data_IF_132164837532
#
_entry.id   IF_132164837532
#
_cell.length_a   1.000
_cell.length_b   1.000
_cell.length_c   1.000
_cell.angle_alpha   90.00
_cell.angle_beta   90.00
_cell.angle_gamma   90.00
#
_symmetry.space_group_name_H-M   'P 1'
#
loop_
_entity.id
_entity.type
_entity.pdbx_description
1 polymer ?
#
# COMPACT_ATOMS: atom_id res chain seq x y z
N UNK A 1 55.04 -5.93 3.02
CA UNK A 1 55.09 -6.43 3.90
C UNK A 1 55.76 -7.64 3.04
N UNK A 2 56.62 -8.45 4.53
CA UNK A 2 58.06 -9.16 4.23
C UNK A 2 57.76 -9.99 3.37
N UNK A 3 58.56 -11.43 3.36
CA UNK A 3 58.14 -12.27 2.75
C UNK A 3 58.44 -13.47 3.92
N UNK A 4 57.00 -14.12 3.57
CA UNK A 4 56.71 -15.44 4.99
C UNK A 4 57.33 -16.62 4.97
N UNK A 5 58.26 -16.41 4.58
CA UNK A 5 59.58 -17.56 5.12
C UNK A 5 59.50 -18.75 3.86
N UNK A 6 60.45 -19.66 3.64
CA UNK A 6 60.13 -20.30 2.43
C UNK A 6 59.49 -21.67 2.86
N UNK A 7 59.51 -22.02 3.91
CA UNK A 7 58.38 -23.05 4.87
C UNK A 7 57.03 -22.44 4.04
N UNK A 8 56.33 -21.60 3.91
CA UNK A 8 55.59 -20.90 3.55
C UNK A 8 54.84 -20.80 1.93
N UNK A 9 56.14 -20.94 1.29
CA UNK A 9 56.38 -20.37 -0.04
C UNK A 9 56.07 -21.59 -0.87
N UNK A 10 57.01 -22.28 0.04
CA UNK A 10 57.50 -23.90 -1.00
C UNK A 10 56.62 -25.27 -0.29
N UNK A 11 56.42 -25.15 0.84
CA UNK A 11 55.93 -26.48 1.22
C UNK A 11 54.34 -26.86 0.73
N UNK A 12 54.03 -27.77 -0.04
CA UNK A 12 52.75 -28.17 -0.52
C UNK A 12 51.80 -28.36 0.48
N UNK A 13 52.40 -28.57 1.86
CA UNK A 13 51.48 -29.42 3.16
C UNK A 13 51.60 -28.11 4.15
N UNK A 14 52.05 -26.85 3.54
CA UNK A 14 51.92 -25.74 4.79
C UNK A 14 50.44 -25.99 5.03
N UNK A 15 50.16 -25.89 6.26
CA UNK A 15 48.82 -25.57 7.50
C UNK A 15 48.49 -24.51 7.88
N UNK A 16 49.21 -23.62 7.81
CA UNK A 16 49.32 -22.10 8.44
C UNK A 16 49.09 -22.31 9.69
N UNK A 17 50.15 -22.93 10.64
CA UNK A 17 51.01 -22.64 11.36
C UNK A 17 51.30 -21.75 11.93
N UNK A 18 51.58 -20.97 12.92
CA UNK A 18 52.24 -19.90 13.05
C UNK A 18 53.58 -20.11 13.55
N UNK A 19 54.17 -21.09 13.93
CA UNK A 19 55.79 -21.99 14.30
C UNK A 19 56.45 -21.73 13.08
N UNK A 20 55.78 -22.01 11.72
CA UNK A 20 56.67 -22.44 10.46
C UNK A 20 56.68 -20.75 9.72
N UNK A 21 56.08 -19.64 10.15
CA UNK A 21 55.73 -18.28 9.44
C UNK A 21 57.01 -17.25 10.26
N UNK A 22 58.20 -16.91 9.08
CA UNK A 22 59.36 -15.69 9.71
C UNK A 22 58.37 -14.95 10.94
N UNK A 23 58.85 -14.72 11.88
CA UNK A 23 58.74 -13.72 12.76
C UNK A 23 58.38 -11.98 12.15
N UNK A 24 59.39 -11.74 11.45
CA UNK A 24 59.39 -10.50 10.95
C UNK A 24 57.75 -10.21 9.61
N UNK A 25 57.54 -11.10 9.06
CA UNK A 25 56.49 -11.17 8.49
C UNK A 25 54.63 -11.30 9.41
N UNK A 26 55.24 -12.03 10.64
CA UNK A 26 54.07 -12.25 12.00
C UNK A 26 54.13 -10.64 12.38
N UNK A 27 55.17 -9.90 12.95
CA UNK A 27 55.24 -8.80 13.60
C UNK A 27 54.27 -7.81 12.70
N UNK A 28 54.83 -7.89 11.31
CA UNK A 28 54.32 -6.60 10.02
C UNK A 28 52.83 -7.05 10.17
N UNK A 29 52.46 -8.58 9.72
CA UNK A 29 50.73 -8.94 9.67
C UNK A 29 50.35 -8.22 10.92
N UNK A 30 50.81 -8.09 12.51
CA UNK A 30 50.09 -7.96 13.57
C UNK A 30 49.75 -6.31 13.56
N UNK A 31 50.99 -5.50 12.62
CA UNK A 31 50.18 -4.19 12.71
C UNK A 31 49.32 -3.97 11.54
N UNK A 32 49.60 -4.82 10.13
CA UNK A 32 48.56 -4.16 8.91
C UNK A 32 47.14 -4.63 9.17
N UNK A 33 46.99 -5.89 10.10
CA UNK A 33 45.50 -6.30 9.79
C UNK A 33 44.67 -5.18 11.24
N UNK A 34 45.02 -5.12 12.27
CA UNK A 34 44.42 -4.11 13.01
C UNK A 34 44.38 -2.66 12.20
N UNK A 35 45.16 -2.10 11.18
CA UNK A 35 44.98 -0.57 10.44
C UNK A 35 44.16 -1.22 9.54
N UNK A 36 43.76 -2.26 8.85
CA UNK A 36 42.84 -2.67 7.51
C UNK A 36 41.64 -2.75 8.42
N UNK A 37 41.51 -3.50 9.32
CA UNK A 37 39.63 -3.50 9.94
C UNK A 37 39.94 -3.04 11.20
N UNK A 38 40.42 -1.67 11.64
CA UNK A 38 40.27 -0.79 12.56
C UNK A 38 39.07 -0.07 12.91
N UNK A 39 37.97 -0.17 13.10
CA UNK A 39 36.57 0.20 13.76
C UNK A 39 36.73 1.49 13.18
N UNK A 40 37.45 2.38 13.83
CA UNK A 40 38.09 3.97 13.24
C UNK A 40 38.02 4.24 12.07
N UNK A 41 38.75 3.21 11.20
CA UNK A 41 39.14 3.44 9.69
C UNK A 41 38.62 2.51 9.13
N UNK A 42 37.52 1.74 9.20
CA UNK A 42 36.43 1.20 7.94
C UNK A 42 36.04 2.10 7.38
N UNK A 43 35.90 2.01 5.84
CA UNK A 43 35.61 2.80 4.88
C UNK A 43 34.45 1.91 4.42
N UNK A 44 33.34 2.82 4.71
CA UNK A 44 32.17 2.26 3.61
C UNK A 44 31.86 1.99 2.46
N UNK A 45 31.56 1.29 1.86
CA UNK A 45 31.21 0.98 0.06
C UNK A 45 30.36 2.33 -0.27
N UNK A 46 31.18 2.58 -1.07
CA UNK A 46 30.96 3.95 -1.61
C UNK A 46 30.71 3.63 -3.42
N UNK A 47 29.24 4.08 -4.10
CA UNK A 47 29.12 3.99 -5.60
C UNK A 47 28.99 5.15 -5.91
N UNK A 48 29.73 6.09 -6.57
CA UNK A 48 29.11 7.39 -6.78
C UNK A 48 29.12 8.31 -5.88
N UNK A 49 30.44 8.63 -4.70
CA UNK A 49 30.09 9.10 -3.95
C UNK A 49 28.91 8.69 -2.87
N UNK A 50 28.04 7.84 -2.86
CA UNK A 50 26.75 7.09 -2.40
C UNK A 50 27.16 6.09 -1.36
N UNK A 51 27.06 6.03 0.34
CA UNK A 51 27.13 5.20 1.15
C UNK A 51 26.16 3.95 1.22
N UNK A 52 26.49 2.58 0.43
CA UNK A 52 25.68 1.77 0.21
C UNK A 52 25.35 0.83 1.90
N UNK A 53 24.12 0.29 1.34
CA UNK A 53 23.46 -0.49 2.75
C UNK A 53 23.81 -2.12 2.33
N UNK A 54 23.65 -2.54 3.19
CA UNK A 54 23.81 -4.14 2.92
C UNK A 54 22.63 -4.50 1.64
N UNK A 55 21.74 -4.18 1.59
CA UNK A 55 20.42 -4.64 1.07
C UNK A 55 20.45 -3.99 -0.59
N UNK A 56 21.04 -2.63 -0.83
CA UNK A 56 21.79 -2.35 -2.12
C UNK A 56 22.84 -3.29 -2.90
N UNK A 57 23.88 -3.22 -1.73
CA UNK A 57 25.06 -3.97 -1.84
C UNK A 57 24.44 -5.33 -2.78
N UNK A 58 23.73 -5.76 -2.14
CA UNK A 58 23.01 -7.07 -2.36
C UNK A 58 22.66 -7.03 -3.96
N UNK A 59 21.94 -5.93 -4.16
CA UNK A 59 20.97 -6.00 -5.72
C UNK A 59 22.38 -5.35 -6.67
N UNK A 60 23.20 -4.59 -6.47
CA UNK A 60 24.48 -4.62 -7.49
C UNK A 60 25.53 -5.64 -7.53
N UNK A 61 25.02 -6.52 -6.36
CA UNK A 61 26.06 -8.04 -7.00
C UNK A 61 25.27 -8.98 -7.95
N UNK A 62 23.82 -8.86 -7.65
CA UNK A 62 23.27 -9.32 -8.82
C UNK A 62 22.65 -8.84 -10.48
N UNK A 63 23.15 -7.57 -10.05
CA UNK A 63 23.06 -6.75 -11.22
C UNK A 63 24.82 -7.25 -12.64
N UNK A 64 25.77 -6.78 -11.40
CA UNK A 64 27.20 -7.43 -12.14
C UNK A 64 27.20 -8.95 -12.14
N UNK A 65 26.51 -9.64 -11.82
CA UNK A 65 26.59 -11.11 -12.07
C UNK A 65 25.69 -11.29 -13.32
N UNK A 66 24.48 -10.95 -13.32
CA UNK A 66 23.63 -11.41 -14.58
C UNK A 66 24.35 -10.27 -15.63
N UNK A 67 24.89 -9.15 -15.80
CA UNK A 67 26.03 -8.75 -17.00
C UNK A 67 27.31 -9.59 -17.15
N UNK A 68 28.38 -10.46 -16.12
CA UNK A 68 29.15 -11.31 -16.84
C UNK A 68 28.37 -12.55 -16.63
N UNK A 69 27.22 -12.78 -17.12
CA UNK A 69 26.86 -14.40 -17.36
C UNK A 69 26.59 -14.24 -18.83
N UNK A 70 26.82 -13.19 -19.93
CA UNK A 70 26.94 -13.02 -21.42
C UNK A 70 28.59 -13.80 -21.89
N UNK A 71 28.34 -14.61 -22.77
CA UNK A 71 29.52 -14.70 -23.51
C UNK A 71 30.58 -13.69 -24.03
N UNK A 72 30.66 -12.48 -23.88
CA UNK A 72 31.04 -11.14 -24.17
C UNK A 72 31.68 -10.76 -23.17
N UNK A 73 32.38 -10.29 -22.31
CA UNK A 73 32.84 -9.10 -21.26
C UNK A 73 32.34 -7.90 -22.00
N UNK A 74 31.46 -7.20 -21.08
CA UNK A 74 31.42 -5.87 -21.84
C UNK A 74 32.35 -5.36 -21.61
N UNK A 75 32.72 -4.73 -22.78
CA UNK A 75 33.80 -3.59 -23.44
C UNK A 75 33.69 -2.80 -22.02
N UNK A 76 34.71 -2.06 -21.50
CA UNK A 76 34.89 -1.20 -20.48
C UNK A 76 33.84 0.16 -20.55
N UNK A 77 33.30 0.32 -21.80
CA UNK A 77 32.04 1.17 -21.70
C UNK A 77 30.69 1.05 -21.57
N UNK A 78 30.15 -0.37 -21.61
CA UNK A 78 29.06 -1.27 -21.06
C UNK A 78 28.70 -1.36 -19.71
N UNK A 79 30.44 -1.26 -18.30
CA UNK A 79 29.97 -1.30 -17.02
C UNK A 79 29.95 -0.19 -16.82
N UNK A 80 29.58 1.18 -17.53
CA UNK A 80 29.57 2.07 -16.70
C UNK A 80 27.90 2.48 -17.36
N UNK A 81 27.41 1.60 -18.45
CA UNK A 81 26.61 1.76 -18.81
C UNK A 81 25.48 1.28 -17.79
N UNK A 82 26.07 -0.10 -17.69
CA UNK A 82 24.93 -0.80 -16.80
C UNK A 82 24.90 -0.49 -15.27
N UNK A 83 25.84 0.09 -14.82
CA UNK A 83 25.83 0.96 -13.56
C UNK A 83 25.17 2.19 -13.66
N UNK A 84 25.39 2.82 -14.88
CA UNK A 84 23.95 3.91 -15.09
C UNK A 84 22.73 3.63 -15.32
N UNK A 85 22.29 2.27 -15.79
CA UNK A 85 21.31 1.78 -15.58
C UNK A 85 20.51 1.19 -14.17
N UNK A 86 21.70 0.61 -13.44
CA UNK A 86 21.52 0.53 -11.85
C UNK A 86 21.16 1.36 -11.11
N UNK A 87 21.66 2.51 -11.29
CA UNK A 87 21.43 4.05 -10.73
C UNK A 87 19.81 4.59 -10.96
N UNK A 88 19.42 4.61 -12.23
CA UNK A 88 18.65 5.46 -12.33
C UNK A 88 17.21 4.28 -12.08
N UNK A 89 17.51 3.08 -12.39
CA UNK A 89 16.17 1.76 -11.43
C UNK A 89 16.53 2.00 -9.84
N UNK A 90 17.10 2.01 -9.28
CA UNK A 90 16.93 2.54 -7.98
C UNK A 90 16.20 3.61 -7.54
N UNK A 91 16.82 4.83 -8.07
CA UNK A 91 16.44 5.85 -8.43
C UNK A 91 14.50 6.17 -8.73
N UNK A 92 14.58 4.86 -9.72
CA UNK A 92 12.82 5.23 -10.17
C UNK A 92 12.33 3.89 -8.72
N UNK A 93 12.94 2.91 -8.37
CA UNK A 93 12.54 2.10 -7.28
C UNK A 93 11.97 3.17 -6.02
N UNK A 94 13.16 4.13 -5.65
CA UNK A 94 13.12 5.17 -4.70
C UNK A 94 11.59 6.08 -4.52
N UNK A 95 11.76 6.42 -5.72
CA UNK A 95 10.58 7.37 -5.96
C UNK A 95 9.53 6.83 -6.29
N UNK A 96 9.25 5.78 -6.33
CA UNK A 96 7.98 4.91 -6.63
C UNK A 96 7.67 4.59 -5.25
N UNK A 97 8.16 4.62 -4.05
CA UNK A 97 8.12 3.85 -2.64
C UNK A 97 7.40 5.16 -2.38
N UNK A 98 8.20 6.53 -2.64
CA UNK A 98 7.72 7.77 -2.10
C UNK A 98 5.99 7.80 -2.43
N UNK A 99 5.92 7.88 -3.98
CA UNK A 99 4.70 8.10 -4.32
C UNK A 99 3.54 7.10 -3.38
N UNK A 100 3.64 5.71 -3.50
CA UNK A 100 3.24 4.68 -2.85
C UNK A 100 2.69 5.23 -1.25
N UNK A 101 4.13 5.60 -0.74
CA UNK A 101 3.79 5.27 1.02
C UNK A 101 2.36 6.82 0.97
N UNK A 102 2.57 7.56 0.00
CA UNK A 102 1.95 9.20 0.71
C UNK A 102 0.74 8.96 -0.11
N UNK A 103 0.50 8.18 -1.20
CA UNK A 103 -1.04 7.89 -1.55
C UNK A 103 -1.68 7.12 -1.16
N UNK A 104 -0.96 6.05 -0.25
CA UNK A 104 -1.54 4.76 0.78
C UNK A 104 -2.12 5.91 1.70
N UNK A 105 -1.51 6.53 2.36
CA UNK A 105 -1.73 7.92 3.43
C UNK A 105 -3.12 8.42 3.26
N UNK A 106 -3.38 8.75 2.42
CA UNK A 106 -4.53 9.47 1.94
C UNK A 106 -5.24 8.61 1.34
N UNK A 107 -5.53 7.29 0.20
CA UNK A 107 -6.51 6.83 -0.17
C UNK A 107 -6.17 5.08 0.68
N UNK A 108 -5.63 4.67 0.71
CA UNK A 108 -5.41 3.51 1.37
C UNK A 108 -6.24 2.52 1.62
N UNK A 109 -6.31 1.33 1.78
CA UNK A 109 -7.39 0.73 2.26
C UNK A 109 -7.93 1.20 3.59
N UNK A 110 -7.38 1.46 5.13
CA UNK A 110 -7.83 1.74 5.96
C UNK A 110 -8.36 3.46 5.74
N UNK A 111 -8.75 4.08 4.72
CA UNK A 111 -9.08 5.53 4.88
C UNK A 111 -10.72 6.01 4.01
N UNK A 112 -11.84 6.82 4.21
CA UNK A 112 -12.95 7.06 3.80
C UNK A 112 -12.73 6.94 2.47
N UNK A 113 -13.85 7.04 1.77
CA UNK A 113 -14.13 7.32 0.67
C UNK A 113 -13.48 8.83 0.40
N UNK A 114 -12.92 8.87 -0.65
CA UNK A 114 -12.39 10.55 -1.32
C UNK A 114 -13.27 10.80 -2.21
N UNK A 115 -13.42 12.28 -3.05
CA UNK A 115 -13.83 12.64 -4.06
C UNK A 115 -13.13 12.33 -5.38
N UNK A 116 -13.46 12.39 -6.32
CA UNK A 116 -12.30 11.90 -7.34
C UNK A 116 -11.35 13.33 -7.77
N UNK A 117 -12.03 14.17 -7.67
CA UNK A 117 -11.81 15.37 -7.72
C UNK A 117 -10.54 16.00 -6.65
N UNK A 118 -10.77 15.58 -5.51
CA UNK A 118 -9.82 15.55 -4.15
C UNK A 118 -8.56 14.31 -4.52
N UNK A 119 -8.77 13.39 -5.09
CA UNK A 119 -7.67 12.15 -5.36
C UNK A 119 -7.05 12.40 -6.41
N UNK A 120 -7.54 13.42 -7.81
CA UNK A 120 -6.58 13.96 -8.61
C UNK A 120 -5.88 14.56 -8.29
N UNK A 121 -6.23 15.87 -7.48
CA UNK A 121 -5.51 17.13 -6.39
C UNK A 121 -3.91 16.42 -5.34
N UNK A 122 -4.42 15.26 -5.14
CA UNK A 122 -3.59 14.06 -4.17
C UNK A 122 -2.61 13.69 -4.96
N UNK A 123 -3.48 12.93 -6.49
CA UNK A 123 -2.11 12.58 -7.44
C UNK A 123 -0.99 13.64 -7.75
N UNK A 124 -1.74 14.44 -8.21
CA UNK A 124 -0.53 15.22 -9.28
C UNK A 124 0.41 16.17 -7.94
N UNK A 125 -0.32 16.22 -6.92
CA UNK A 125 0.56 16.71 -5.49
C UNK A 125 1.96 15.72 -5.43
N UNK A 126 1.49 14.63 -4.94
CA UNK A 126 2.19 13.30 -5.00
C UNK A 126 3.01 12.85 -6.58
N UNK A 127 2.57 13.33 -7.21
CA UNK A 127 3.12 12.33 -8.45
C UNK A 127 4.53 13.68 -8.68
N UNK A 128 4.26 14.88 -8.57
CA UNK A 128 5.21 15.74 -8.60
C UNK A 128 6.35 15.72 -7.81
N UNK A 129 5.88 15.36 -6.18
CA UNK A 129 7.19 15.19 -4.95
C UNK A 129 7.75 13.68 -5.69
N UNK A 130 7.23 13.00 -5.96
CA UNK A 130 7.86 11.71 -7.02
C UNK A 130 8.81 12.16 -8.19
N UNK A 131 8.36 12.70 -8.58
CA UNK A 131 9.39 13.02 -10.15
C UNK A 131 10.39 14.02 -9.60
N UNK A 132 10.13 14.78 -8.31
CA UNK A 132 11.21 15.85 -7.74
C UNK A 132 12.25 15.14 -7.26
N UNK A 133 11.90 13.38 -6.46
CA UNK A 133 12.69 12.41 -5.54
C UNK A 133 13.37 12.18 -6.89
N UNK A 134 13.00 11.54 -8.09
CA UNK A 134 13.85 11.37 -9.29
C UNK A 134 14.78 11.99 -9.64
N UNK A 135 14.31 13.38 -9.61
CA UNK A 135 15.80 14.04 -11.18
C UNK A 135 16.36 14.75 -9.46
N UNK A 136 15.96 14.60 -8.15
CA UNK A 136 17.34 15.03 -7.16
C UNK A 136 18.42 13.90 -7.24
N UNK A 137 17.59 12.90 -7.49
CA UNK A 137 18.65 11.55 -7.04
C UNK A 137 20.14 11.78 -7.85
N UNK A 138 21.14 11.05 -7.35
CA UNK A 138 22.22 11.32 -8.04
C UNK A 138 22.79 10.03 -8.82
N UNK A 139 22.70 10.76 -10.29
CA UNK A 139 22.57 9.64 -11.74
C UNK A 139 23.24 9.58 -12.55
N UNK A 140 23.83 8.76 -12.84
CA UNK A 140 24.84 8.83 -13.87
C UNK A 140 24.07 8.22 -15.09
N UNK A 141 24.98 8.69 -16.83
CA UNK A 141 24.48 8.41 -17.89
C UNK A 141 23.90 9.74 -18.70
N UNK A 142 23.49 10.94 -17.75
CA UNK A 142 23.40 12.82 -18.60
C UNK A 142 21.78 11.92 -18.76
N UNK A 143 21.48 13.70 -18.91
CA UNK A 143 19.96 13.72 -18.73
C UNK A 143 19.01 13.28 -19.93
N UNK A 144 19.80 12.80 -20.99
CA UNK A 144 19.22 12.07 -22.25
C UNK A 144 19.24 10.74 -21.72
N UNK A 145 19.41 9.61 -21.39
CA UNK A 145 19.64 8.22 -20.71
C UNK A 145 18.57 8.07 -19.52
N UNK A 146 18.58 9.08 -18.33
CA UNK A 146 17.46 9.08 -17.54
C UNK A 146 15.89 9.88 -17.88
N UNK A 147 16.09 10.49 -18.78
CA UNK A 147 14.46 10.59 -19.52
C UNK A 147 13.64 9.23 -19.66
N UNK A 148 14.54 8.67 -20.27
CA UNK A 148 13.44 7.17 -20.74
C UNK A 148 12.89 6.66 -19.01
N UNK A 149 13.80 6.45 -18.05
CA UNK A 149 13.74 6.05 -17.28
C UNK A 149 12.38 7.13 -15.90
N UNK A 150 12.58 8.57 -16.47
CA UNK A 150 11.69 9.18 -16.03
C UNK A 150 10.10 8.83 -16.58
N UNK A 151 10.00 9.01 -17.77
CA UNK A 151 8.75 8.68 -18.83
C UNK A 151 8.23 7.55 -18.27
N UNK A 152 9.01 6.46 -17.99
CA UNK A 152 8.46 4.92 -17.40
C UNK A 152 8.31 5.20 -16.00
N UNK A 153 8.44 5.85 -15.06
CA UNK A 153 7.88 6.17 -14.03
C UNK A 153 6.93 6.86 -13.78
N UNK A 154 6.34 8.28 -14.94
CA UNK A 154 5.72 8.96 -14.92
C UNK A 154 4.01 7.89 -15.64
N UNK A 155 4.06 6.82 -16.41
CA UNK A 155 3.68 5.90 -16.85
C UNK A 155 3.07 4.96 -15.72
N UNK A 156 4.17 4.58 -15.07
CA UNK A 156 3.98 3.97 -13.84
C UNK A 156 3.21 3.94 -12.87
N UNK A 157 3.25 5.27 -12.39
CA UNK A 157 2.51 6.28 -11.36
C UNK A 157 1.28 6.57 -12.02
N UNK A 158 1.07 6.93 -13.42
CA UNK A 158 -0.89 7.13 -13.88
C UNK A 158 -0.96 5.59 -13.84
N UNK A 159 -0.39 4.31 -13.99
CA UNK A 159 -1.07 3.29 -14.14
C UNK A 159 -1.48 2.90 -12.30
N UNK A 160 -0.55 3.31 -11.35
CA UNK A 160 -0.93 3.00 -9.53
C UNK A 160 -1.96 4.07 -9.69
N UNK A 161 -2.06 5.13 -10.29
CA UNK A 161 -3.78 6.24 -10.04
C UNK A 161 -4.73 5.33 -10.56
N UNK A 162 -4.74 4.89 -11.64
CA UNK A 162 -6.12 4.25 -11.91
C UNK A 162 -6.07 3.28 -11.01
N UNK A 163 -5.59 2.17 -10.93
CA UNK A 163 -5.50 1.07 -9.44
C UNK A 163 -6.03 1.95 -8.27
N UNK A 164 -5.54 2.78 -7.33
CA UNK A 164 -6.32 3.56 -6.92
C UNK A 164 -7.66 4.16 -6.94
N UNK A 165 -7.76 4.52 -8.32
CA UNK A 165 -8.98 5.16 -8.18
C UNK A 165 -10.05 4.23 -8.37
N UNK A 166 -10.23 2.96 -8.89
CA UNK A 166 -10.76 1.40 -8.60
C UNK A 166 -11.21 1.22 -7.73
N UNK A 167 -9.85 1.55 -6.56
CA UNK A 167 -9.94 0.98 -5.32
C UNK A 167 -10.91 2.20 -4.10
N UNK A 168 -10.98 3.07 -4.85
CA UNK A 168 -11.85 4.24 -4.22
C UNK A 168 -13.05 4.40 -4.48
N UNK A 169 -13.25 4.21 -5.82
CA UNK A 169 -14.54 3.54 -6.00
C UNK A 169 -15.51 2.93 -5.69
N UNK A 170 -14.54 1.70 -5.26
CA UNK A 170 -15.39 0.46 -4.93
C UNK A 170 -15.67 0.93 -3.22
N UNK A 171 -15.10 1.72 -2.57
CA UNK A 171 -15.38 2.24 -1.08
C UNK A 171 -16.30 2.82 -1.00
N UNK A 172 -17.10 3.47 -2.30
CA UNK A 172 -18.46 4.25 -2.56
C UNK A 172 -19.68 3.10 -2.83
N UNK A 173 -18.88 2.26 -3.71
CA UNK A 173 -20.09 0.83 -3.68
C UNK A 173 -20.71 0.61 -2.45
N UNK A 174 -19.86 0.32 -1.37
CA UNK A 174 -20.17 -0.52 -0.20
C UNK A 174 -21.00 0.70 0.62
N UNK A 175 -20.47 1.79 0.63
CA UNK A 175 -21.45 2.97 0.91
C UNK A 175 -23.23 2.81 0.58
N UNK A 176 -22.80 2.58 -0.86
CA UNK A 176 -24.13 2.71 -1.07
C UNK A 176 -25.00 1.07 -1.00
N UNK A 177 -24.45 0.55 -0.60
CA UNK A 177 -25.14 -0.61 -0.10
C UNK A 177 -26.36 -0.39 1.20
N UNK A 178 -26.45 0.61 1.59
CA UNK A 178 -27.43 0.76 3.03
C UNK A 178 -28.93 1.11 2.56
N UNK A 179 -28.73 1.93 1.31
CA UNK A 179 -30.33 2.20 0.40
C UNK A 179 -31.06 0.67 0.25
N UNK A 180 -30.11 -0.16 -0.34
CA UNK A 180 -30.99 -1.23 -0.52
C UNK A 180 -31.41 -2.53 0.84
N UNK A 181 -30.27 -2.27 1.61
CA UNK A 181 -30.46 -3.14 2.39
C UNK A 181 -31.85 -2.70 3.58
N UNK A 182 -31.99 -1.09 3.78
CA UNK A 182 -33.06 -0.59 4.43
C UNK A 182 -34.15 -1.20 3.68
N UNK A 183 -34.29 -0.92 2.37
CA UNK A 183 -35.55 -0.76 1.55
C UNK A 183 -36.11 -2.32 1.60
N UNK A 184 -35.07 -3.28 1.66
CA UNK A 184 -35.79 -4.56 1.34
C UNK A 184 -36.07 -5.19 3.06
N UNK A 185 -35.38 -4.48 3.99
CA UNK A 185 -36.14 -5.03 5.05
C UNK A 185 -37.27 -4.15 5.63
N UNK A 186 -37.54 -3.12 5.14
CA UNK A 186 -38.83 -2.75 5.23
C UNK A 186 -39.96 -3.17 4.45
N UNK A 187 -39.63 -3.99 3.64
CA UNK A 187 -40.40 -4.51 2.24
C UNK A 187 -40.47 -5.91 3.44
N UNK A 188 -39.96 -6.76 3.68
CA UNK A 188 -40.20 -8.15 4.88
C UNK A 188 -41.18 -7.32 5.95
N UNK A 189 -40.80 -6.07 6.78
CA UNK A 189 -41.55 -5.86 7.59
C UNK A 189 -43.40 -5.87 7.54
N UNK A 190 -43.09 -4.77 6.14
CA UNK A 190 -44.57 -4.54 5.72
C UNK A 190 -45.40 -5.60 5.36
N UNK A 191 -44.72 -6.95 4.20
CA UNK A 191 -45.09 -7.97 3.98
C UNK A 191 -45.55 -8.76 5.29
N UNK A 192 -45.19 -8.90 6.79
CA UNK A 192 -45.39 -9.29 7.94
C UNK A 192 -46.18 -8.72 8.23
N UNK A 193 -47.01 -7.73 8.30
CA UNK A 193 -47.88 -6.80 8.93
C UNK A 193 -49.10 -6.97 8.01
N UNK A 194 -49.11 -7.07 6.54
CA UNK A 194 -50.23 -7.47 5.38
C UNK A 194 -50.70 -8.46 5.61
N UNK A 195 -49.99 -9.56 5.60
CA UNK A 195 -50.46 -11.08 5.86
C UNK A 195 -50.87 -11.01 7.70
N UNK A 196 -50.51 -10.76 8.75
CA UNK A 196 -51.04 -10.41 10.14
C UNK A 196 -52.39 -9.51 9.77
N UNK A 197 -52.68 -8.15 9.43
CA UNK A 197 -53.99 -7.73 8.91
C UNK A 197 -55.08 -8.46 8.41
N UNK A 198 -54.68 -9.52 7.24
CA UNK A 198 -55.32 -10.20 6.34
C UNK A 198 -56.18 -11.35 7.11
N UNK A 199 -54.91 -12.15 8.16
CA UNK A 199 -55.29 -12.83 9.34
C UNK A 199 -56.82 -12.09 9.61
N UNK A 200 -56.66 -11.44 10.72
CA UNK A 200 -57.87 -10.75 11.17
C UNK A 200 -58.54 -10.47 10.53
N UNK A 201 -58.59 -10.38 9.42
CA UNK A 201 -60.18 -10.05 8.21
C UNK A 201 -59.84 -8.29 8.18
N UNK A 202 -58.97 -7.94 8.18
CA UNK A 202 -59.01 -6.34 8.11
C UNK A 202 -58.56 -6.00 6.29
N UNK A 203 -59.27 -6.81 5.63
CA UNK A 203 -58.99 -6.54 4.22
C UNK A 203 -58.29 -5.09 3.94
N UNK A 204 -59.21 -4.47 4.32
CA UNK A 204 -59.14 -2.31 3.76
C UNK A 204 -57.40 -2.40 4.25
N UNK A 205 -56.83 -2.69 5.16
CA UNK A 205 -56.43 -2.09 5.61
C UNK A 205 -54.81 -2.98 5.41
N UNK A 206 -55.48 -4.20 4.88
CA UNK A 206 -54.05 -5.16 4.13
C UNK A 206 -53.73 -4.53 3.50
N UNK A 207 -54.81 -4.08 2.28
CA UNK A 207 -55.09 -3.57 0.80
C UNK A 207 -53.94 -2.12 1.02
N UNK A 208 -53.90 -0.99 1.75
CA UNK A 208 -53.26 0.09 2.14
C UNK A 208 -51.53 -0.12 2.37
N UNK A 209 -51.41 -1.75 3.30
CA UNK A 209 -50.03 -1.82 3.57
C UNK A 209 -49.51 -2.70 1.67
N UNK A 210 -50.29 -3.22 1.12
CA UNK A 210 -49.75 -3.90 -0.11
C UNK A 210 -49.55 -2.32 -1.44
N UNK A 211 -50.54 -1.60 -1.22
CA UNK A 211 -49.72 -0.17 -1.42
C UNK A 211 -48.90 0.21 -1.62
N UNK A 212 -48.39 0.29 0.06
CA UNK A 212 -47.29 0.89 0.48
C UNK A 212 -45.87 0.04 -0.09
N UNK A 213 -46.05 -1.57 0.12
CA UNK A 213 -45.36 -2.30 -0.65
C UNK A 213 -44.53 -2.18 -1.71
N UNK A 214 -46.01 -1.79 -3.01
CA UNK A 214 -45.54 -1.31 -4.30
C UNK A 214 -44.92 -0.34 -4.47
N UNK A 215 -45.18 1.24 -3.60
CA UNK A 215 -44.49 2.01 -3.28
C UNK A 215 -42.58 1.87 -3.49
N UNK A 216 -42.57 0.93 -2.63
CA UNK A 216 -41.12 0.87 -1.64
C UNK A 216 -40.47 -0.33 -2.94
N UNK A 217 -40.90 -1.37 -3.60
CA UNK A 217 -40.41 -1.87 -4.69
C UNK A 217 -40.54 -0.57 -6.02
N UNK A 218 -41.05 0.17 -6.81
CA UNK A 218 -40.98 0.95 -7.40
C UNK A 218 -39.69 2.05 -7.02
N UNK A 219 -39.81 2.44 -5.38
CA UNK A 219 -38.19 3.12 -5.27
C UNK A 219 -37.19 2.09 -5.05
N UNK A 220 -37.23 1.19 -4.65
CA UNK A 220 -35.80 0.32 -5.07
C UNK A 220 -35.14 0.45 -6.48
N UNK A 221 -36.56 0.13 -7.00
CA UNK A 221 -36.49 0.16 -8.88
C UNK A 221 -35.80 1.71 -9.42
N UNK A 222 -36.15 2.32 -8.64
CA UNK A 222 -36.04 3.85 -9.17
C UNK A 222 -34.15 4.43 -8.89
N UNK A 223 -33.99 3.27 -7.86
CA UNK A 223 -32.82 3.59 -7.17
C UNK A 223 -31.79 2.31 -7.67
N UNK A 224 -32.74 1.36 -8.38
CA UNK A 224 -31.20 0.56 -8.88
C UNK A 224 -31.05 1.14 -9.95
N UNK A 225 -31.74 1.44 -11.01
CA UNK A 225 -31.85 2.25 -12.25
C UNK A 225 -31.12 3.54 -12.18
N UNK A 226 -30.95 4.08 -11.05
CA UNK A 226 -30.32 5.51 -11.05
C UNK A 226 -28.88 5.15 -11.06
N UNK A 227 -28.21 3.88 -9.97
CA UNK A 227 -26.90 3.53 -10.31
C UNK A 227 -26.65 2.79 -11.39
N UNK A 228 -27.24 2.07 -11.54
CA UNK A 228 -27.03 0.99 -13.07
C UNK A 228 -26.77 2.10 -14.69
N UNK A 229 -28.23 3.22 -14.94
CA UNK A 229 -27.94 3.83 -16.23
C UNK A 229 -27.21 4.89 -15.68
N UNK A 230 -27.37 5.96 -14.55
CA UNK A 230 -26.40 6.92 -14.11
C UNK A 230 -27.18 7.95 -14.95
N UNK A 231 -28.49 8.11 -15.33
CA UNK A 231 -29.54 8.84 -15.92
C UNK A 231 -30.71 8.95 -14.37
N UNK A 232 -31.00 10.07 -14.32
CA UNK A 232 -32.03 10.10 -12.91
C UNK A 232 -31.34 9.97 -11.64
N UNK A 233 -30.14 10.40 -11.25
CA UNK A 233 -29.15 10.68 -10.19
C UNK A 233 -30.22 11.59 -9.15
N UNK A 234 -30.84 12.57 -9.44
CA UNK A 234 -31.42 13.17 -8.47
C UNK A 234 -32.93 12.48 -7.73
N UNK A 235 -33.33 11.75 -9.05
CA UNK A 235 -34.34 10.63 -8.37
C UNK A 235 -33.64 9.66 -7.16
N UNK A 236 -32.56 9.04 -7.32
CA UNK A 236 -32.05 8.44 -6.84
C UNK A 236 -31.76 9.08 -5.31
N UNK A 237 -31.08 10.15 -5.36
CA UNK A 237 -31.09 11.32 -4.37
C UNK A 237 -31.73 11.25 -3.17
N UNK A 238 -33.34 11.75 -3.97
CA UNK A 238 -34.35 11.77 -3.38
C UNK A 238 -35.18 10.03 -2.35
N UNK A 239 -34.50 9.36 -2.84
CA UNK A 239 -34.88 7.83 -2.40
C UNK A 239 -33.68 7.62 -0.96
N UNK A 240 -32.41 8.00 -1.16
CA UNK A 240 -31.45 8.23 -0.69
C UNK A 240 -31.80 8.97 0.34
N UNK A 241 -32.55 10.13 0.80
CA UNK A 241 -32.46 11.16 1.78
C UNK A 241 -33.76 10.60 2.15
N UNK A 242 -34.91 10.40 1.54
CA UNK A 242 -36.21 9.11 2.42
C UNK A 242 -35.92 8.10 3.04
N UNK A 243 -34.47 7.56 2.81
CA UNK A 243 -34.45 6.10 3.52
C UNK A 243 -33.37 6.77 4.56
N UNK A 244 -32.63 7.64 4.43
CA UNK A 244 -32.10 8.25 5.88
C UNK A 244 -32.93 8.70 6.34
N UNK A 245 -34.14 8.96 6.19
CA UNK A 245 -35.06 10.16 7.54
C UNK A 245 -35.87 8.59 8.05
N UNK A 246 -36.24 7.57 7.61
CA UNK A 246 -36.74 6.57 7.56
C UNK A 246 -35.64 5.70 8.79
N UNK A 247 -34.72 5.94 8.48
CA UNK A 247 -33.57 5.17 9.48
C UNK A 247 -33.10 5.93 10.68
N UNK A 248 -32.83 7.22 10.56
CA UNK A 248 -32.56 8.57 11.58
C UNK A 248 -34.34 8.21 12.85
N UNK A 249 -35.47 8.08 12.43
CA UNK A 249 -35.84 8.53 12.92
C UNK A 249 -37.24 7.05 13.73
N UNK A 250 -36.88 5.47 13.10
CA UNK A 250 -37.56 4.75 13.29
C UNK A 250 -36.75 3.50 13.24
N UNK A 251 -35.12 3.52 12.89
CA UNK A 251 -34.58 2.07 12.58
C UNK A 251 -33.54 2.37 14.05
N UNK A 252 -32.59 3.70 13.67
CA UNK A 252 -31.81 3.90 14.74
C UNK A 252 -31.47 3.51 16.59
N UNK A 253 -33.38 4.32 16.76
CA UNK A 253 -33.64 4.42 17.98
C UNK A 253 -34.21 3.08 18.64
N UNK A 254 -34.68 2.46 17.03
CA UNK A 254 -34.86 0.87 17.63
C UNK A 254 -34.38 -0.05 17.17
N UNK A 255 -32.94 0.15 17.06
CA UNK A 255 -32.32 -1.14 16.12
C UNK A 255 -31.99 -2.33 17.57
N UNK A 256 -31.75 -2.01 18.91
CA UNK A 256 -31.27 -2.44 20.20
C UNK A 256 -32.51 -3.30 20.40
N UNK A 257 -33.41 -2.88 19.97
CA UNK A 257 -35.09 -3.86 20.07
C UNK A 257 -35.66 -4.60 19.10
N UNK A 258 -35.05 -4.53 18.04
CA UNK A 258 -35.24 -5.43 16.63
C UNK A 258 -34.63 -6.99 16.42
N UNK A 259 -33.72 -7.52 16.85
CA UNK A 259 -33.76 -8.73 17.51
C UNK A 259 -32.72 -8.94 16.33
N UNK A 260 -32.84 -10.43 15.40
CA UNK A 260 -31.58 -10.88 14.65
C UNK A 260 -32.09 -9.72 13.32
N UNK A 261 -32.87 -8.96 13.21
CA UNK A 261 -33.19 -7.77 12.13
C UNK A 261 -32.50 -6.67 12.27
N UNK A 262 -32.40 -6.34 13.55
CA UNK A 262 -30.85 -5.33 13.92
C UNK A 262 -29.31 -5.71 13.72
N UNK A 263 -29.63 -6.81 13.96
CA UNK A 263 -28.31 -7.65 13.67
C UNK A 263 -27.71 -7.55 12.39
N UNK A 264 -28.41 -8.07 11.19
CA UNK A 264 -28.39 -8.02 9.34
C UNK A 264 -28.28 -6.41 9.23
N UNK A 265 -29.29 -5.52 10.56
CA UNK A 265 -28.90 -4.07 9.61
C UNK A 265 -27.57 -3.40 10.46
N UNK A 266 -27.25 -3.79 11.74
CA UNK A 266 -25.88 -3.60 12.20
C UNK A 266 -24.72 -3.84 11.15
N UNK A 267 -25.08 -5.16 10.85
CA UNK A 267 -23.88 -5.89 10.10
C UNK A 267 -23.80 -5.16 8.70
N UNK A 268 -24.74 -4.63 7.86
CA UNK A 268 -24.63 -3.86 6.69
C UNK A 268 -23.74 -2.97 7.24
N UNK A 269 -24.11 -2.00 8.84
CA UNK A 269 -23.57 -0.80 8.60
C UNK A 269 -21.93 -0.99 9.55
N UNK A 270 -21.57 -2.01 9.64
CA UNK A 270 -20.35 -2.60 10.25
C UNK A 270 -19.75 -3.07 9.39
N UNK A 271 -20.43 -3.69 8.17
CA UNK A 271 -19.54 -3.98 6.90
C UNK A 271 -18.89 -2.50 5.88
N UNK A 272 -20.34 -1.39 6.09
CA UNK A 272 -19.50 -0.06 5.18
C UNK A 272 -18.99 0.58 6.41
N UNK A 273 -18.80 0.26 7.94
CA UNK A 273 -17.91 0.88 8.92
C UNK A 273 -16.98 -0.04 9.32
N UNK A 274 -16.58 -1.02 8.71
CA UNK A 274 -16.04 -2.35 9.48
C UNK A 274 -14.15 -2.13 9.50
N UNK A 275 -13.81 -0.55 8.69
CA UNK A 275 -12.40 -0.43 9.06
C UNK A 275 -12.20 0.29 10.18
N UNK A 276 -12.96 0.38 11.18
CA UNK A 276 -12.39 1.27 12.14
C UNK A 276 -12.88 0.55 13.50
N UNK A 277 -12.27 -0.45 13.39
CA UNK A 277 -12.88 -1.83 14.63
C UNK A 277 -11.65 -2.77 15.13
N UNK A 278 -10.86 -3.21 13.66
CA UNK A 278 -10.51 -4.28 13.75
C UNK A 278 -8.92 -4.27 14.48
N UNK A 279 -8.58 -3.03 14.68
CA UNK A 279 -7.05 -2.34 15.23
C UNK A 279 -6.96 -2.14 16.25
N UNK A 280 -8.30 -2.08 17.38
CA UNK A 280 -8.02 -1.71 18.73
C UNK A 280 -7.38 -2.97 19.55
N UNK A 281 -6.52 -4.29 19.40
CA UNK A 281 -6.61 -5.06 19.79
C UNK A 281 -4.35 -5.36 18.87
N UNK A 282 -3.83 -4.73 18.53
CA UNK A 282 -2.74 -4.68 18.02
C UNK A 282 -2.04 -3.84 18.11
N UNK A 283 -2.10 -3.50 19.52
CA UNK A 283 -1.23 -2.16 19.79
C UNK A 283 0.14 -2.97 20.58
N UNK A 284 1.39 -3.03 19.74
CA UNK A 284 2.47 -3.09 20.57
C UNK A 284 2.89 -1.79 21.59
N UNK A 285 3.03 -2.69 23.12
CA UNK A 285 3.54 -1.54 23.99
C UNK A 285 4.19 -0.92 23.86
N UNK A 286 4.67 0.45 23.99
CA UNK A 286 5.72 1.48 24.09
C UNK A 286 5.95 1.12 25.59
N UNK A 287 7.35 1.35 25.53
CA UNK A 287 8.07 1.85 26.86
C UNK A 287 7.69 1.84 28.45
N UNK A 288 8.14 1.31 29.16
CA UNK A 288 7.96 1.75 30.74
C UNK A 288 9.41 0.79 31.18
N UNK A 289 10.30 1.75 31.42
CA UNK A 289 11.38 1.23 32.65
C UNK A 289 12.93 1.51 31.53
N UNK A 290 14.05 2.25 31.69
CA UNK A 290 14.96 2.72 32.73
C UNK A 290 15.42 3.67 32.12
N UNK A 291 15.40 4.77 33.87
CA UNK A 291 15.94 5.96 33.67
C UNK A 291 16.00 6.41 35.23
N UNK A 292 17.27 5.72 35.97
CA UNK A 292 17.82 6.04 36.61
C UNK A 292 18.88 5.18 37.12
N UNK A 293 19.79 5.42 37.49
CA UNK A 293 21.07 5.01 38.89
C UNK A 293 21.56 3.62 38.87
N UNK A 294 22.79 3.56 38.65
CA UNK A 294 24.14 4.10 39.61
C UNK A 294 25.36 4.55 38.58
#
# INVERSE_FOLDING_TARGET
>A
MPHPGLKVATNPNFDGKLVDIENEFQQQLGVMIPRLLDSHALVHKEINGQKMTCRELLEYFKAYMHIFRGQDLPEPKSMLMATAEANNLAAVASARAVYQREMEEVCGGDTPYMSTNELLEHHDRVKNIAIREFRNARKMGGVDFSMQFLERLESDLQESYENYLKVNNGKNLFKSMRTPTVLVTLMIIDYIFQEFFQLIGLDFIAGLCSSVLCLVIGALGVWAYSRYSGHLREAGGYVDDAVTYVWTNFISPNANHLGPLGGAIQMGEALGAGNRTANATAAPGAADGLRKRH
#
